data_IF_577312807485
#
_entry.id   IF_577312807485
#
_cell.length_a   1.000
_cell.length_b   1.000
_cell.length_c   1.000
_cell.angle_alpha   90.00
_cell.angle_beta   90.00
_cell.angle_gamma   90.00
#
_symmetry.space_group_name_H-M   'P 1'
#
loop_
_entity.id
_entity.type
_entity.pdbx_description
1 polymer ?
#
# COMPACT_ATOMS: atom_id res chain seq x y z
N UNK A 1 -0.50 74.20 -26.88
CA UNK A 1 -0.29 72.98 -27.94
C UNK A 1 0.36 71.99 -26.87
N UNK A 2 -0.70 70.90 -26.13
CA UNK A 2 0.00 69.53 -25.15
C UNK A 2 1.05 68.56 -25.88
N UNK A 3 1.94 68.87 -25.46
CA UNK A 3 3.21 67.78 -25.53
C UNK A 3 2.83 66.40 -25.45
N UNK A 4 2.47 65.35 -26.06
CA UNK A 4 2.18 64.24 -25.48
C UNK A 4 3.38 63.41 -25.22
N UNK A 5 3.89 62.96 -23.83
CA UNK A 5 5.04 61.95 -23.01
C UNK A 5 4.72 60.65 -24.15
N UNK A 6 5.78 60.76 -24.49
CA UNK A 6 5.57 58.99 -24.86
C UNK A 6 5.32 57.62 -23.83
N UNK A 7 5.00 56.96 -24.11
CA UNK A 7 4.24 55.80 -23.48
C UNK A 7 5.56 55.09 -23.31
N UNK A 8 5.34 53.90 -22.05
CA UNK A 8 6.79 53.33 -21.85
C UNK A 8 5.94 52.02 -22.35
N UNK A 9 6.95 51.12 -22.93
CA UNK A 9 5.97 49.79 -23.43
C UNK A 9 6.32 49.23 -22.01
N UNK A 10 5.86 48.60 -21.29
CA UNK A 10 5.98 47.27 -20.06
C UNK A 10 6.09 46.31 -20.55
N UNK A 11 7.54 45.92 -20.38
CA UNK A 11 8.19 44.48 -20.04
C UNK A 11 8.95 44.61 -21.52
N UNK A 12 10.43 44.52 -21.34
CA UNK A 12 11.74 44.51 -21.99
C UNK A 12 12.66 43.49 -21.38
N UNK A 13 11.78 42.08 -21.37
CA UNK A 13 12.84 40.82 -21.17
C UNK A 13 14.22 40.65 -21.57
N UNK A 14 15.21 40.74 -20.63
CA UNK A 14 16.99 41.08 -21.85
C UNK A 14 17.38 39.50 -22.09
N UNK A 15 18.39 39.93 -22.67
CA UNK A 15 18.82 38.57 -23.75
C UNK A 15 19.39 37.16 -22.14
N UNK A 16 20.16 38.61 -21.44
CA UNK A 16 20.44 37.09 -20.54
C UNK A 16 19.39 36.68 -19.37
N UNK A 17 17.89 37.27 -19.21
CA UNK A 17 16.89 36.62 -18.55
C UNK A 17 16.15 35.61 -19.68
N UNK A 18 16.21 35.85 -21.12
CA UNK A 18 15.53 35.23 -21.66
C UNK A 18 16.62 33.61 -21.89
N UNK A 19 17.78 33.98 -21.49
CA UNK A 19 18.60 32.15 -21.44
C UNK A 19 18.54 31.77 -20.31
N UNK A 20 18.35 32.80 -18.97
CA UNK A 20 18.33 31.74 -17.62
C UNK A 20 16.51 31.11 -17.81
N UNK A 21 15.66 32.10 -18.49
CA UNK A 21 14.83 31.13 -18.73
C UNK A 21 14.80 29.94 -18.74
N UNK A 22 15.23 30.17 -20.42
CA UNK A 22 15.08 28.61 -21.45
C UNK A 22 15.95 27.72 -20.53
N UNK A 23 17.26 27.97 -19.89
CA UNK A 23 18.09 27.41 -18.90
C UNK A 23 17.43 26.56 -17.43
N UNK A 24 16.28 27.29 -16.89
CA UNK A 24 15.29 27.01 -15.99
C UNK A 24 14.11 25.58 -16.40
N UNK A 25 13.77 26.11 -17.83
CA UNK A 25 13.11 25.04 -18.25
C UNK A 25 13.92 23.85 -19.20
N UNK A 26 15.03 24.19 -19.06
CA UNK A 26 15.45 22.68 -19.57
C UNK A 26 15.65 21.56 -18.32
N UNK A 27 16.39 22.38 -17.50
CA UNK A 27 16.53 22.05 -15.94
C UNK A 27 15.16 21.37 -15.08
N UNK A 28 14.29 21.97 -15.60
CA UNK A 28 12.59 21.21 -15.13
C UNK A 28 12.84 20.04 -15.95
N UNK A 29 12.74 19.80 -17.47
CA UNK A 29 12.21 18.99 -18.61
C UNK A 29 13.33 17.78 -17.93
N UNK A 30 14.22 17.98 -17.48
CA UNK A 30 15.45 17.12 -17.50
C UNK A 30 14.41 15.95 -15.98
N UNK A 31 14.86 17.47 -15.19
CA UNK A 31 13.97 16.64 -13.74
C UNK A 31 12.79 16.07 -14.16
N UNK A 32 11.71 16.16 -14.76
CA UNK A 32 10.53 15.54 -15.10
C UNK A 32 10.78 14.09 -15.51
N UNK A 33 11.98 14.18 -17.02
CA UNK A 33 12.29 13.25 -17.73
C UNK A 33 12.71 12.22 -16.39
N UNK A 34 13.82 12.71 -15.68
CA UNK A 34 13.95 11.99 -14.67
C UNK A 34 13.03 11.11 -13.79
N UNK A 35 12.22 12.20 -13.57
CA UNK A 35 11.22 11.70 -12.47
C UNK A 35 10.35 10.86 -13.45
N UNK A 36 9.84 11.02 -14.90
CA UNK A 36 8.94 9.90 -14.95
C UNK A 36 9.74 8.77 -15.10
N UNK A 37 11.50 8.25 -15.36
CA UNK A 37 12.31 7.50 -15.75
C UNK A 37 12.13 6.85 -14.09
N UNK A 38 12.26 7.33 -13.65
CA UNK A 38 12.65 6.73 -11.82
C UNK A 38 10.88 6.46 -11.53
N UNK A 39 10.06 7.02 -11.64
CA UNK A 39 9.10 6.34 -11.46
C UNK A 39 8.33 5.15 -12.34
N UNK A 40 8.61 4.88 -13.23
CA UNK A 40 8.45 3.82 -14.23
C UNK A 40 9.30 2.74 -13.72
N UNK A 41 10.64 2.48 -13.53
CA UNK A 41 11.81 1.76 -12.64
C UNK A 41 11.31 1.53 -11.59
N UNK A 42 11.11 2.09 -10.39
CA UNK A 42 10.70 1.96 -9.09
C UNK A 42 9.73 1.13 -9.01
N UNK A 43 8.73 1.52 -9.66
CA UNK A 43 7.42 0.29 -9.33
C UNK A 43 7.78 -0.85 -9.81
N UNK A 44 8.60 -1.23 -10.87
CA UNK A 44 9.01 -2.42 -10.88
C UNK A 44 10.39 -2.90 -9.91
N UNK A 45 11.09 -2.41 -9.64
CA UNK A 45 11.78 -2.43 -8.86
C UNK A 45 11.60 -3.15 -7.44
N UNK A 46 10.43 -2.54 -6.51
CA UNK A 46 9.66 -2.82 -5.44
C UNK A 46 8.37 -3.48 -5.52
N UNK A 47 7.86 -3.21 -6.31
CA UNK A 47 6.40 -4.01 -6.36
C UNK A 47 5.23 -3.94 -7.95
N UNK A 48 5.74 -5.11 -8.51
CA UNK A 48 4.52 -5.46 -9.26
C UNK A 48 3.31 -5.61 -9.18
N UNK A 49 2.36 -4.97 -9.24
CA UNK A 49 0.89 -4.73 -9.01
C UNK A 49 0.61 -5.70 -9.86
N UNK A 50 0.90 -5.83 -10.97
CA UNK A 50 0.07 -7.41 -11.87
C UNK A 50 0.31 -8.28 -11.86
N UNK A 51 1.47 -8.37 -10.49
CA UNK A 51 1.36 -10.33 -10.40
C UNK A 51 0.14 -10.96 -9.52
N UNK A 52 -0.60 -10.07 -9.29
CA UNK A 52 -1.80 -10.38 -8.20
C UNK A 52 -3.04 -10.47 -9.26
N UNK A 53 -2.63 -9.92 -10.57
CA UNK A 53 -4.31 -10.28 -11.41
C UNK A 53 -5.27 -11.59 -11.27
N UNK A 54 -5.66 -11.34 -10.45
CA UNK A 54 -6.78 -12.90 -10.49
C UNK A 54 -7.41 -12.96 -11.17
N UNK A 55 -7.24 -14.23 -11.79
CA UNK A 55 -8.28 -14.40 -13.16
C UNK A 55 -9.54 -14.31 -12.90
N UNK A 56 -10.12 -13.76 -13.59
CA UNK A 56 -11.23 -13.24 -14.15
C UNK A 56 -12.78 -13.81 -14.07
N UNK A 57 -12.58 -15.27 -13.34
CA UNK A 57 -13.38 -16.14 -13.33
C UNK A 57 -14.05 -15.97 -11.58
N UNK A 58 -14.74 -15.15 -11.48
CA UNK A 58 -16.04 -15.51 -10.40
C UNK A 58 -16.43 -14.25 -9.81
N UNK A 59 -17.00 -13.80 -10.90
CA UNK A 59 -17.98 -12.02 -10.65
C UNK A 59 -19.79 -12.90 -10.89
N UNK A 60 -20.02 -14.29 -9.85
CA UNK A 60 -20.98 -13.85 -9.84
C UNK A 60 -22.02 -12.76 -9.21
N UNK A 61 -23.02 -11.63 -10.12
CA UNK A 61 -24.02 -11.22 -9.90
C UNK A 61 -24.61 -11.49 -8.94
N UNK A 62 -24.43 -10.96 -7.62
CA UNK A 62 -25.62 -10.54 -6.28
C UNK A 62 -26.56 -9.32 -6.54
N UNK A 63 -27.17 -9.27 -6.71
CA UNK A 63 -28.27 -8.41 -7.32
C UNK A 63 -29.37 -7.82 -6.18
N UNK A 64 -28.08 -6.29 -6.01
CA UNK A 64 -28.05 -5.59 -4.69
C UNK A 64 -29.43 -4.73 -4.89
N UNK A 65 -30.47 -4.71 -5.53
CA UNK A 65 -31.92 -4.01 -6.08
C UNK A 65 -32.60 -4.06 -5.47
N UNK A 66 -32.67 -4.96 -4.29
CA UNK A 66 -34.15 -5.21 -3.98
C UNK A 66 -33.97 -5.15 -2.15
N UNK A 67 -32.53 -4.33 -1.62
CA UNK A 67 -32.79 -4.55 -0.39
C UNK A 67 -32.47 -2.57 0.45
N UNK A 68 -32.76 -1.84 -1.17
CA UNK A 68 -32.94 0.05 -0.87
C UNK A 68 -34.24 0.22 -0.62
N UNK A 69 -35.40 -0.74 -0.84
CA UNK A 69 -36.75 -0.98 -0.39
C UNK A 69 -37.40 -0.74 1.20
N UNK A 70 -36.45 -1.06 1.73
CA UNK A 70 -36.85 -1.87 3.14
C UNK A 70 -36.13 -0.70 4.33
N UNK A 71 -35.12 0.20 4.39
CA UNK A 71 -35.09 0.70 4.98
C UNK A 71 -35.77 2.53 5.65
N UNK A 72 -36.41 2.60 4.43
CA UNK A 72 -36.80 3.79 4.40
C UNK A 72 -37.82 4.19 5.18
N UNK A 73 -38.49 2.77 5.61
CA UNK A 73 -39.62 2.89 6.54
C UNK A 73 -39.75 2.96 8.20
N UNK A 74 -38.72 3.28 9.21
CA UNK A 74 -38.60 3.13 10.19
C UNK A 74 -37.74 4.23 10.62
N UNK A 75 -38.56 5.15 11.28
CA UNK A 75 -38.56 6.42 12.39
C UNK A 75 -37.10 6.93 12.91
N UNK A 76 -36.59 8.50 12.72
CA UNK A 76 -36.61 8.59 13.92
C UNK A 76 -36.62 8.27 15.25
N UNK A 77 -35.78 7.81 16.05
CA UNK A 77 -35.52 7.39 17.54
C UNK A 77 -34.32 8.14 17.64
N UNK A 78 -34.04 9.11 18.70
CA UNK A 78 -32.40 9.28 19.51
C UNK A 78 -31.93 8.08 19.99
N UNK A 79 -30.99 7.31 19.62
CA UNK A 79 -30.35 6.24 20.21
C UNK A 79 -28.66 6.99 20.76
N UNK A 80 -28.69 7.10 22.06
CA UNK A 80 -27.55 7.37 22.80
C UNK A 80 -27.09 5.80 22.62
N UNK A 81 -26.37 5.41 21.63
CA UNK A 81 -26.48 3.59 21.65
C UNK A 81 -24.90 3.53 22.07
N UNK A 82 -25.07 3.10 23.03
CA UNK A 82 -23.70 1.93 23.95
C UNK A 82 -23.24 0.75 23.02
N UNK A 83 -23.41 0.33 21.52
CA UNK A 83 -23.29 -0.48 20.74
C UNK A 83 -22.27 -0.66 20.59
N UNK A 84 -21.42 -1.80 20.36
CA UNK A 84 -20.08 -1.67 20.17
C UNK A 84 -19.85 -1.79 18.81
N UNK A 85 -19.24 -0.65 18.65
CA UNK A 85 -18.77 -0.15 16.94
C UNK A 85 -18.16 -1.36 16.27
N UNK A 86 -19.22 -2.10 15.61
CA UNK A 86 -18.46 -3.51 14.56
C UNK A 86 -17.76 -2.74 13.67
N UNK A 87 -16.55 -2.93 13.79
CA UNK A 87 -14.95 -2.38 12.99
C UNK A 87 -15.06 -3.69 11.59
N UNK A 88 -15.40 -2.78 10.39
CA UNK A 88 -14.88 -3.48 9.23
C UNK A 88 -13.41 -4.01 9.40
N UNK A 89 -13.04 -5.73 8.59
CA UNK A 89 -11.86 -6.22 8.64
C UNK A 89 -10.89 -5.17 7.31
N UNK A 90 -10.09 -4.48 7.61
CA UNK A 90 -9.13 -3.95 7.14
C UNK A 90 -8.76 -4.86 5.68
N UNK A 91 -8.35 -6.02 6.08
CA UNK A 91 -7.88 -7.35 5.29
C UNK A 91 -8.92 -7.33 3.93
N UNK A 92 -9.98 -7.38 4.03
CA UNK A 92 -11.29 -6.98 2.94
C UNK A 92 -11.79 -5.99 3.12
N UNK A 93 -11.27 -4.43 3.25
CA UNK A 93 -11.73 -3.62 2.95
C UNK A 93 -11.90 -3.07 1.12
N UNK A 94 -12.60 -2.67 0.76
CA UNK A 94 -12.25 -1.95 -1.10
C UNK A 94 -11.83 -0.73 -0.96
N UNK A 95 -11.76 0.13 -2.05
CA UNK A 95 -10.68 0.95 -1.60
C UNK A 95 -12.32 2.37 -1.86
N UNK A 96 -13.12 2.15 -2.12
CA UNK A 96 -14.70 2.72 -1.69
C UNK A 96 -15.34 2.39 0.22
N UNK A 97 -14.51 1.83 0.65
CA UNK A 97 -14.35 1.70 2.34
C UNK A 97 -13.58 2.76 2.89
N UNK A 98 -12.51 2.42 2.20
CA UNK A 98 -11.40 3.14 2.80
C UNK A 98 -11.45 4.71 2.57
N UNK A 99 -12.43 5.73 1.31
CA UNK A 99 -12.38 6.99 1.00
C UNK A 99 -13.24 7.48 2.46
N UNK A 100 -14.28 6.43 2.58
CA UNK A 100 -15.21 7.01 3.75
C UNK A 100 -14.70 8.09 4.72
N UNK A 101 -13.09 7.67 5.15
CA UNK A 101 -12.39 8.03 6.35
C UNK A 101 -11.99 9.47 5.70
N UNK A 102 -11.92 10.63 5.96
CA UNK A 102 -11.58 11.90 6.02
C UNK A 102 -9.96 12.05 5.76
N UNK A 103 -9.52 12.55 4.78
CA UNK A 103 -7.97 12.49 4.42
C UNK A 103 -7.75 11.17 3.64
N UNK A 104 -8.38 10.56 3.22
CA UNK A 104 -8.16 8.99 2.14
C UNK A 104 -9.15 9.19 0.84
N UNK A 105 -8.28 10.08 -0.05
CA UNK A 105 -8.24 10.05 -1.37
C UNK A 105 -8.26 8.79 -2.10
N UNK A 106 -8.47 8.64 -3.73
CA UNK A 106 -8.36 7.68 -4.53
C UNK A 106 -7.28 7.25 -4.59
N UNK A 107 -6.06 7.95 -4.23
CA UNK A 107 -4.67 7.55 -4.26
C UNK A 107 -4.28 6.87 -3.20
N UNK A 108 -5.15 7.23 -2.09
CA UNK A 108 -4.03 6.58 -0.70
C UNK A 108 -4.84 5.23 -0.38
N UNK A 109 -6.52 5.10 -0.89
CA UNK A 109 -7.17 4.17 -0.79
C UNK A 109 -6.28 3.31 -2.14
N UNK A 110 -6.17 2.94 -2.45
CA UNK A 110 -5.52 2.53 -3.58
C UNK A 110 -3.75 1.99 -3.09
N UNK A 111 -3.28 3.03 -2.40
CA UNK A 111 -1.98 2.26 -1.65
C UNK A 111 -1.95 1.37 -0.46
N UNK A 112 -3.10 1.83 0.13
CA UNK A 112 -3.27 1.05 1.11
C UNK A 112 -3.64 -0.03 1.03
N UNK A 113 -4.67 -0.50 -0.19
CA UNK A 113 -4.72 -1.95 -0.67
C UNK A 113 -3.61 -2.44 -1.19
N UNK A 114 -3.01 -2.11 -2.30
CA UNK A 114 -1.81 -2.46 -2.78
C UNK A 114 -0.43 -2.86 -1.93
N UNK A 115 -0.21 -2.33 -0.61
CA UNK A 115 0.68 -2.52 0.32
C UNK A 115 0.08 -3.59 1.43
N UNK A 116 -1.21 -3.99 0.93
CA UNK A 116 -2.20 -4.59 2.32
C UNK A 116 -1.60 -6.69 1.31
N UNK A 117 -1.88 -5.92 -0.08
CA UNK A 117 -1.65 -7.24 -0.92
C UNK A 117 0.19 -7.82 -0.75
N UNK A 118 0.83 -6.75 -1.01
CA UNK A 118 1.99 -7.06 -0.98
C UNK A 118 2.36 -7.88 0.39
N UNK A 119 1.82 -7.47 1.82
CA UNK A 119 2.32 -7.97 2.91
C UNK A 119 1.23 -9.58 2.92
N UNK A 120 0.74 -9.78 1.82
CA UNK A 120 -0.49 -11.11 2.21
C UNK A 120 -1.32 -10.45 2.76
N UNK A 121 -1.54 -9.39 3.45
CA UNK A 121 -2.66 -8.97 4.45
C UNK A 121 -1.69 -8.60 5.63
N UNK A 122 -2.42 -7.31 6.30
CA UNK A 122 -1.97 -7.12 7.58
C UNK A 122 -2.38 -7.85 8.26
N UNK A 123 -0.96 -7.59 9.41
CA UNK A 123 -0.97 -8.30 10.92
C UNK A 123 -1.03 -7.48 11.67
N UNK A 124 -0.81 -6.24 11.78
CA UNK A 124 -0.52 -5.02 12.86
C UNK A 124 -1.22 -3.58 11.81
N UNK A 125 -2.01 -2.98 12.79
CA UNK A 125 -2.19 -2.19 12.18
C UNK A 125 -1.10 -0.72 11.59
N UNK A 126 0.27 -1.17 12.70
CA UNK A 126 1.35 -0.57 12.50
C UNK A 126 1.58 -0.34 11.18
N UNK A 127 1.50 -1.91 10.46
CA UNK A 127 2.29 -1.09 9.15
C UNK A 127 1.46 -0.54 8.06
N UNK A 128 0.28 0.13 8.54
CA UNK A 128 0.00 1.51 7.88
C UNK A 128 0.72 2.47 7.78
N UNK A 129 1.65 2.69 8.82
CA UNK A 129 2.75 3.39 9.03
C UNK A 129 4.14 3.60 7.75
N UNK A 130 3.84 2.34 6.93
CA UNK A 130 4.79 2.02 5.76
C UNK A 130 4.23 2.38 4.77
N UNK A 131 2.96 2.87 4.17
CA UNK A 131 2.21 2.70 3.42
C UNK A 131 2.67 4.80 3.11
N UNK A 132 3.48 4.61 1.86
CA UNK A 132 3.63 6.29 1.51
C UNK A 132 2.70 7.03 1.29
N UNK A 133 2.76 8.44 1.72
CA UNK A 133 2.54 9.66 2.08
C UNK A 133 0.92 9.43 2.85
N UNK A 134 0.66 8.31 3.74
CA UNK A 134 -0.27 8.34 5.17
C UNK A 134 -0.17 8.55 5.83
N UNK A 135 -0.48 10.15 6.80
CA UNK A 135 -0.54 10.34 7.57
C UNK A 135 -0.58 10.08 8.75
N UNK A 136 -0.29 10.08 10.27
CA UNK A 136 -0.44 9.28 11.21
C UNK A 136 -2.10 10.05 12.02
N UNK A 137 -2.67 11.11 11.30
CA UNK A 137 -3.61 11.05 12.03
C UNK A 137 -4.67 10.54 10.49
N UNK A 138 -4.53 10.21 10.10
CA UNK A 138 -5.27 9.40 8.57
C UNK A 138 -5.01 8.08 9.40
N UNK A 139 -3.96 7.33 9.48
CA UNK A 139 -3.53 6.39 10.54
C UNK A 139 -4.91 5.63 11.36
N UNK A 140 -4.58 6.71 12.66
CA UNK A 140 -5.45 7.06 13.62
C UNK A 140 -7.16 6.71 13.17
N UNK A 141 -7.52 7.64 12.44
CA UNK A 141 -9.08 7.49 11.90
C UNK A 141 -9.04 6.07 11.48
N UNK A 142 -8.27 5.22 10.81
CA UNK A 142 -7.96 4.11 10.18
C UNK A 142 -8.14 2.91 11.07
N UNK A 143 -7.29 3.24 11.99
CA UNK A 143 -8.00 1.97 13.53
C UNK A 143 -9.13 2.67 14.20
N UNK A 144 -9.66 3.90 14.11
CA UNK A 144 -11.20 3.83 14.84
C UNK A 144 -11.99 3.31 13.86
N UNK A 145 -12.15 2.91 12.53
CA UNK A 145 -13.14 2.31 11.73
C UNK A 145 -12.91 1.03 11.30
N UNK A 146 -11.81 0.21 11.04
CA UNK A 146 -11.11 -0.77 10.84
C UNK A 146 -10.43 -1.36 12.40
N UNK A 147 -10.82 -2.98 11.84
CA UNK A 147 -9.70 -4.19 12.65
C UNK A 147 -9.09 -4.77 11.89
N UNK A 148 -8.00 -5.34 12.25
CA UNK A 148 -7.03 -7.09 11.74
C UNK A 148 -7.91 -8.22 11.88
N UNK A 149 -8.28 -8.67 10.89
CA UNK A 149 -8.89 -10.08 11.31
C UNK A 149 -7.56 -11.67 10.59
N UNK A 150 -7.04 -12.35 11.77
CA UNK A 150 -6.38 -12.98 11.03
C UNK A 150 -6.39 -13.92 10.26
N UNK A 151 -7.96 -14.51 10.14
CA UNK A 151 -8.10 -15.08 9.02
C UNK A 151 -8.29 -15.08 7.86
N UNK A 152 -8.15 -13.51 7.48
CA UNK A 152 -7.89 -12.60 6.35
C UNK A 152 -6.30 -12.92 5.56
N UNK A 153 -5.37 -13.45 6.05
CA UNK A 153 -3.93 -13.88 5.43
C UNK A 153 -3.89 -14.57 4.99
N UNK A 154 -3.08 -14.61 3.66
CA UNK A 154 -2.94 -15.57 2.93
C UNK A 154 -1.24 -16.33 3.22
N UNK A 155 -1.06 -17.09 4.16
CA UNK A 155 0.38 -17.62 4.10
C UNK A 155 0.64 -18.44 2.61
N UNK A 156 2.32 -18.02 3.00
CA UNK A 156 3.50 -18.12 2.14
C UNK A 156 4.29 -19.61 2.85
N UNK A 157 4.24 -20.46 1.36
CA UNK A 157 4.90 -21.83 1.63
C UNK A 157 6.02 -21.45 1.96
N UNK A 158 7.25 -21.69 2.76
CA UNK A 158 8.26 -21.17 2.85
C UNK A 158 9.29 -21.98 1.82
N UNK A 159 8.91 -23.42 2.14
CA UNK A 159 10.02 -24.35 0.84
C UNK A 159 9.78 -24.28 -0.63
N UNK A 160 8.40 -23.77 -1.02
CA UNK A 160 8.73 -23.43 -2.49
C UNK A 160 8.79 -21.85 -3.00
N UNK A 161 8.15 -21.34 -2.26
CA UNK A 161 8.72 -19.99 -2.24
C UNK A 161 9.59 -19.43 -3.19
N UNK A 162 9.28 -18.62 -4.04
CA UNK A 162 10.89 -17.68 -5.13
C UNK A 162 11.55 -16.92 -4.02
N UNK A 163 12.94 -16.74 -4.22
CA UNK A 163 13.46 -15.42 -3.79
C UNK A 163 12.25 -13.96 -3.47
N UNK A 164 11.77 -13.79 -4.87
CA UNK A 164 10.66 -12.59 -4.67
C UNK A 164 10.01 -12.60 -4.34
N UNK A 165 9.20 -13.87 -3.62
CA UNK A 165 8.07 -13.68 -3.05
C UNK A 165 8.37 -13.82 -1.54
N UNK A 166 9.51 -14.26 -1.15
CA UNK A 166 10.18 -14.60 0.27
C UNK A 166 10.66 -12.96 0.82
N UNK A 167 10.97 -12.23 -0.22
CA UNK A 167 11.13 -10.61 -0.28
C UNK A 167 10.11 -9.48 0.02
N UNK A 168 8.57 -10.42 0.22
CA UNK A 168 7.45 -9.58 0.30
C UNK A 168 7.22 -9.79 1.61
N UNK A 169 7.47 -11.01 2.40
CA UNK A 169 7.39 -11.22 4.03
C UNK A 169 7.57 -10.20 5.01
N UNK A 170 7.33 -9.60 5.41
CA UNK A 170 7.45 -8.57 6.76
C UNK A 170 8.43 -9.36 7.52
N UNK A 171 9.86 -8.08 7.90
CA UNK A 171 10.39 -9.33 9.11
C UNK A 171 11.55 -9.68 8.60
N UNK A 172 11.52 -10.02 7.00
CA UNK A 172 12.81 -10.29 6.90
C UNK A 172 13.45 -9.88 5.94
N UNK A 173 15.00 -9.82 6.09
CA UNK A 173 15.74 -9.13 5.79
C UNK A 173 16.36 -9.97 4.06
N UNK A 174 16.68 -9.15 2.79
CA UNK A 174 17.76 -9.91 2.33
C UNK A 174 18.46 -11.06 2.53
N UNK A 175 19.46 -10.80 2.97
CA UNK A 175 20.95 -11.51 3.66
C UNK A 175 19.72 -12.99 4.28
N UNK A 176 19.12 -12.61 4.96
CA UNK A 176 18.00 -13.69 5.51
C UNK A 176 17.32 -14.52 4.59
N UNK A 177 16.58 -13.92 3.74
CA UNK A 177 15.67 -14.51 2.54
C UNK A 177 17.40 -15.48 1.54
N UNK A 178 18.63 -14.60 1.30
CA UNK A 178 19.31 -15.58 0.80
C UNK A 178 19.91 -16.94 1.59
N UNK A 179 20.03 -15.97 2.74
CA UNK A 179 20.28 -17.54 3.90
C UNK A 179 19.52 -18.85 4.26
N UNK A 180 17.85 -18.22 4.09
CA UNK A 180 17.01 -19.23 4.07
C UNK A 180 17.39 -20.09 2.86
N UNK A 181 16.92 -19.28 1.68
CA UNK A 181 17.19 -20.21 0.23
C UNK A 181 18.64 -21.20 0.22
N UNK A 182 19.89 -20.63 0.59
CA UNK A 182 20.85 -21.51 1.15
C UNK A 182 20.74 -22.89 1.72
N UNK A 183 20.07 -22.99 2.88
CA UNK A 183 19.50 -24.04 3.71
C UNK A 183 18.58 -24.97 3.02
N UNK A 184 17.68 -24.11 2.01
CA UNK A 184 16.92 -24.79 1.14
C UNK A 184 17.31 -25.63 0.39
N UNK A 185 18.40 -25.47 0.01
CA UNK A 185 19.29 -25.74 -1.28
C UNK A 185 19.49 -26.64 -1.28
N UNK A 186 19.90 -27.32 0.15
CA UNK A 186 20.84 -28.09 0.43
C UNK A 186 20.15 -29.57 0.97
N UNK A 187 20.52 -31.25 0.41
CA UNK A 187 20.26 -31.86 0.49
C UNK A 187 19.15 -32.29 2.17
N UNK A 188 19.54 -31.81 2.83
CA UNK A 188 18.75 -31.65 3.99
C UNK A 188 17.71 -31.25 4.32
N UNK A 189 17.36 -29.95 3.04
CA UNK A 189 16.34 -28.68 2.99
C UNK A 189 16.18 -28.20 4.22
N UNK A 190 15.23 -27.44 4.25
CA UNK A 190 14.67 -26.96 5.76
C UNK A 190 14.37 -27.29 6.97
N UNK A 191 14.74 -28.96 6.50
CA UNK A 191 14.32 -29.61 7.51
C UNK A 191 12.39 -29.43 8.52
N UNK A 192 12.38 -29.91 9.78
CA UNK A 192 11.06 -29.68 10.55
C UNK A 192 11.10 -28.29 10.69
N UNK A 193 9.39 -28.47 10.55
CA UNK A 193 8.82 -27.32 11.24
C UNK A 193 8.84 -26.45 12.39
N UNK A 194 9.17 -27.37 13.08
CA UNK A 194 9.79 -26.68 14.34
C UNK A 194 11.19 -25.98 14.60
N UNK A 195 12.58 -26.99 13.51
CA UNK A 195 13.50 -26.41 13.23
C UNK A 195 13.35 -24.90 12.46
N UNK A 196 12.54 -24.49 11.62
CA UNK A 196 12.82 -23.68 10.93
C UNK A 196 12.02 -22.37 12.05
N UNK A 197 10.92 -22.98 12.39
CA UNK A 197 10.31 -21.62 13.75
C UNK A 197 11.27 -21.44 14.44
N UNK A 198 12.63 -22.18 15.03
CA UNK A 198 13.37 -22.15 16.26
C UNK A 198 14.59 -21.33 15.22
N UNK A 199 14.54 -21.42 14.18
CA UNK A 199 15.74 -20.59 13.17
C UNK A 199 15.12 -19.33 13.48
N UNK A 200 14.07 -19.45 12.80
CA UNK A 200 13.20 -17.75 12.72
C UNK A 200 13.13 -17.10 13.94
N UNK A 201 12.49 -17.59 14.93
CA UNK A 201 12.78 -16.41 16.56
C UNK A 201 13.66 -16.50 17.52
N UNK A 202 14.61 -17.73 17.22
CA UNK A 202 16.15 -17.78 18.17
C UNK A 202 17.11 -17.51 17.67
N UNK A 203 17.15 -17.63 16.52
CA UNK A 203 18.56 -17.59 16.06
C UNK A 203 18.42 -16.18 14.89
N UNK A 204 17.68 -16.21 14.40
CA UNK A 204 17.16 -14.99 13.04
C UNK A 204 16.52 -13.47 14.72
N UNK A 205 16.25 -13.67 15.72
CA UNK A 205 15.70 -13.26 16.31
C UNK A 205 13.92 -12.10 15.82
N UNK A 206 13.47 -12.83 14.74
CA UNK A 206 12.33 -12.31 14.21
C UNK A 206 11.08 -12.38 15.00
N UNK A 207 10.21 -11.19 14.62
CA UNK A 207 8.96 -10.69 15.12
C UNK A 207 8.07 -12.04 15.24
N UNK A 208 7.50 -13.37 16.25
CA UNK A 208 6.48 -13.98 15.74
C UNK A 208 5.23 -13.65 15.28
N UNK A 209 5.41 -12.60 14.81
CA UNK A 209 4.08 -12.16 13.70
C UNK A 209 4.32 -12.70 12.33
N UNK A 210 5.69 -13.05 12.14
CA UNK A 210 6.10 -13.75 10.66
C UNK A 210 5.43 -14.58 10.65
N UNK A 211 5.31 -15.50 11.28
CA UNK A 211 4.72 -17.15 11.40
C UNK A 211 3.28 -17.32 10.73
N UNK A 212 2.40 -16.04 10.97
CA UNK A 212 1.41 -15.83 10.62
C UNK A 212 1.39 -15.63 8.89
N UNK A 213 2.13 -15.51 8.34
CA UNK A 213 2.57 -15.77 7.05
C UNK A 213 3.50 -16.44 6.40
N UNK A 214 3.63 -17.56 6.92
CA UNK A 214 4.07 -19.15 7.10
C UNK A 214 3.41 -20.12 7.04
N UNK A 215 3.16 -20.69 5.68
CA UNK A 215 2.86 -22.41 5.57
C UNK A 215 3.96 -23.36 5.79
N UNK A 216 3.87 -24.30 5.93
CA UNK A 216 4.79 -25.68 6.03
C UNK A 216 4.84 -27.19 5.01
N UNK A 217 3.57 -26.91 4.70
CA UNK A 217 2.95 -27.88 3.85
C UNK A 217 3.66 -28.29 2.47
#
# INVERSE_FOLDING_TARGET
MNSLKPKRTPFRISNEERKGVLFLLLVLCVIKSLHSLLAEGYQRVIFNPDRFEVSSEEKKVIDTTRLENVLLASNTDIITSNQPIYKRDLNRALAIDLKTIRGIGPVLSERIIKYGHSLNGYTDVNQLYRVYGLDSIVVDRIKEAFEIKSDAIIPMNIRLASREELSTLPYLSSSEIEWLISLRDRPEGLGSKEFVTNLLLKTLNKNKKLLVYLTYE
#
